data_IF_841647755111
#
_entry.id   IF_841647755111
#
_cell.length_a   1.000
_cell.length_b   1.000
_cell.length_c   1.000
_cell.angle_alpha   90.00
_cell.angle_beta   90.00
_cell.angle_gamma   90.00
#
_symmetry.space_group_name_H-M   'P 1'
#
loop_
_entity.id
_entity.type
_entity.pdbx_description
1 polymer ?
#
# COMPACT_ATOMS: atom_id res chain seq x y z
N UNK A 1 0.21 0.29 -8.91
CA UNK A 1 -0.42 1.48 -9.19
C UNK A 1 -1.50 1.40 -9.77
N UNK A 2 -2.43 2.21 -9.37
CA UNK A 2 -4.15 2.49 -9.71
C UNK A 2 -3.90 3.99 -10.75
N UNK A 3 -4.12 3.81 -11.84
CA UNK A 3 -4.47 5.25 -12.91
C UNK A 3 -5.94 5.02 -13.47
N UNK A 4 -6.43 6.19 -13.64
CA UNK A 4 -7.47 6.18 -14.21
C UNK A 4 -7.88 5.86 -15.69
N UNK A 5 -7.83 7.42 -16.14
CA UNK A 5 -6.99 7.55 -17.57
C UNK A 5 -5.59 8.64 -17.56
N UNK A 6 -5.36 8.16 -18.73
CA UNK A 6 -4.00 8.27 -19.41
C UNK A 6 -3.54 10.01 -19.41
N UNK A 7 -4.33 10.53 -19.39
CA UNK A 7 -4.30 12.41 -18.67
C UNK A 7 -3.99 12.60 -17.43
N UNK A 8 -4.40 11.88 -16.61
CA UNK A 8 -4.45 12.19 -14.98
C UNK A 8 -2.77 12.42 -14.68
N UNK A 9 -3.00 13.32 -13.93
CA UNK A 9 -1.66 13.91 -13.29
C UNK A 9 -1.51 12.76 -12.04
N UNK A 10 -2.46 12.21 -11.35
CA UNK A 10 -2.79 11.70 -10.16
C UNK A 10 -2.82 10.59 -10.45
N UNK A 11 -2.51 9.23 -9.43
CA UNK A 11 -2.32 7.96 -9.59
C UNK A 11 -2.51 7.56 -7.95
N UNK A 12 -3.09 6.03 -7.61
CA UNK A 12 -2.93 5.77 -6.52
C UNK A 12 -2.08 4.39 -6.16
N UNK A 13 -0.98 4.69 -5.26
CA UNK A 13 -0.42 4.03 -5.00
C UNK A 13 -0.82 2.67 -3.75
N UNK A 14 -1.00 1.44 -4.16
CA UNK A 14 -1.92 0.01 -3.72
C UNK A 14 -0.90 -0.71 -3.27
N UNK A 15 -0.64 -1.06 -1.79
CA UNK A 15 -0.07 -2.32 -1.29
C UNK A 15 -1.62 -3.43 -0.41
N UNK A 16 -1.27 -3.96 -0.37
CA UNK A 16 -1.77 -5.01 0.87
C UNK A 16 -0.70 -5.77 1.64
N UNK A 17 -0.99 -5.87 2.74
CA UNK A 17 -0.78 -7.01 3.57
C UNK A 17 -1.06 -8.40 3.69
N UNK A 18 -1.50 -9.51 2.97
CA UNK A 18 -1.69 -10.43 2.50
C UNK A 18 -2.66 -11.37 3.55
N UNK A 19 -1.85 -11.48 4.71
CA UNK A 19 -2.17 -12.12 5.79
C UNK A 19 -3.66 -11.71 6.51
N UNK A 20 -3.43 -10.48 6.07
CA UNK A 20 -4.00 -9.39 7.28
C UNK A 20 -5.48 -8.95 6.19
N UNK A 21 -5.18 -9.54 4.94
CA UNK A 21 -5.96 -8.41 4.31
C UNK A 21 -6.29 -6.82 4.30
N UNK A 22 -4.77 -6.11 5.29
CA UNK A 22 -4.88 -5.13 5.06
C UNK A 22 -4.21 -4.31 4.17
N UNK A 23 -4.65 -3.33 3.15
CA UNK A 23 -4.80 -2.70 2.46
C UNK A 23 -4.28 -1.44 2.49
N UNK A 24 -3.08 -0.69 1.97
CA UNK A 24 -2.47 0.59 2.49
C UNK A 24 -2.51 1.31 1.16
N UNK A 25 -3.25 2.72 0.81
CA UNK A 25 -3.30 3.45 -0.29
C UNK A 25 -3.30 4.31 0.12
N UNK A 26 -2.40 5.23 -1.13
CA UNK A 26 -1.90 6.45 -1.08
C UNK A 26 -2.28 7.44 -2.60
N UNK A 27 -2.79 8.60 -2.26
CA UNK A 27 -2.88 9.54 -3.81
C UNK A 27 -1.72 10.02 -4.19
N UNK A 28 -0.74 9.77 -5.22
CA UNK A 28 0.02 10.57 -5.43
C UNK A 28 0.04 10.67 -7.24
N UNK A 29 0.50 12.80 -7.02
CA UNK A 29 0.41 13.47 -8.08
C UNK A 29 1.68 13.36 -9.09
N UNK A 30 2.05 12.56 -10.35
CA UNK A 30 3.45 12.69 -11.48
C UNK A 30 4.48 12.06 -9.92
N UNK A 31 4.21 10.53 -9.56
CA UNK A 31 4.77 10.20 -8.49
C UNK A 31 6.25 9.23 -9.27
N UNK A 32 7.47 10.42 -9.20
CA UNK A 32 8.65 9.35 -9.19
C UNK A 32 9.00 8.27 -7.80
N UNK A 33 10.40 7.49 -8.18
CA UNK A 33 10.58 6.57 -7.19
C UNK A 33 10.93 6.87 -5.99
N UNK A 34 11.54 8.42 -5.86
CA UNK A 34 11.60 8.63 -4.72
C UNK A 34 10.43 9.63 -3.65
N UNK A 35 8.94 9.42 -4.58
CA UNK A 35 7.82 9.36 -3.67
C UNK A 35 7.45 8.42 -3.16
N UNK A 36 7.78 7.50 -3.73
CA UNK A 36 7.25 5.66 -3.15
C UNK A 36 8.41 5.60 -1.74
N UNK A 37 9.37 5.74 -2.00
CA UNK A 37 10.85 6.07 -1.12
C UNK A 37 10.18 6.71 0.34
N UNK A 38 9.52 8.01 -0.01
CA UNK A 38 9.13 8.45 1.30
C UNK A 38 8.05 8.70 1.48
N UNK A 39 6.96 7.54 1.07
CA UNK A 39 6.03 6.72 1.52
C UNK A 39 6.11 5.91 2.42
N UNK A 40 6.99 4.98 1.97
CA UNK A 40 8.27 4.01 3.47
C UNK A 40 8.76 4.84 4.27
N UNK A 41 9.68 5.96 4.04
CA UNK A 41 10.17 6.28 4.74
C UNK A 41 8.83 7.09 6.48
N UNK A 42 7.65 7.26 5.60
CA UNK A 42 6.48 7.91 6.38
C UNK A 42 6.51 7.39 7.40
N UNK A 43 5.65 5.45 6.97
CA UNK A 43 5.34 4.46 7.40
C UNK A 43 6.45 3.93 8.76
N UNK A 44 7.56 3.93 8.30
CA UNK A 44 8.44 3.63 9.10
C UNK A 44 8.60 4.93 10.36
N UNK A 45 8.69 5.86 10.17
CA UNK A 45 8.71 7.32 10.73
C UNK A 45 7.95 6.99 11.86
N UNK A 46 6.19 6.93 11.42
CA UNK A 46 4.93 6.91 12.11
C UNK A 46 5.20 4.81 12.76
N UNK A 47 5.83 4.10 12.73
CA UNK A 47 5.17 2.84 13.37
C UNK A 47 6.79 2.27 13.82
N UNK A 48 8.03 2.95 14.03
CA UNK A 48 9.34 2.20 14.15
C UNK A 48 9.77 1.32 13.32
N UNK A 49 11.24 1.37 13.03
CA UNK A 49 11.89 0.47 12.25
C UNK A 49 11.56 -1.45 12.46
N UNK A 50 11.61 -1.43 14.03
CA UNK A 50 10.77 -3.10 14.13
C UNK A 50 9.62 -3.74 13.65
N UNK A 51 8.66 -2.65 13.92
CA UNK A 51 7.03 -3.09 13.69
C UNK A 51 7.50 -2.68 11.95
N UNK A 52 7.77 -1.90 11.45
CA UNK A 52 8.48 -1.79 10.12
C UNK A 52 8.50 -3.31 9.09
N UNK A 53 9.36 -3.20 9.94
CA UNK A 53 10.29 -4.52 9.14
C UNK A 53 9.10 -5.89 9.40
N UNK A 54 8.11 -6.15 10.72
CA UNK A 54 7.33 -7.20 10.83
C UNK A 54 5.79 -6.59 9.86
N UNK A 55 6.05 -5.74 9.45
CA UNK A 55 4.59 -5.57 8.90
C UNK A 55 4.99 -5.37 7.65
N UNK A 56 5.98 -5.73 6.95
CA UNK A 56 6.48 -5.69 5.33
C UNK A 56 8.08 -6.05 5.44
N UNK A 57 8.11 -7.50 5.59
CA UNK A 57 9.55 -8.15 5.73
C UNK A 57 9.68 -8.62 4.15
N UNK A 58 8.87 -8.35 2.95
CA UNK A 58 9.11 -8.60 1.74
C UNK A 58 8.16 -8.00 1.23
N UNK A 59 8.12 -7.00 0.33
CA UNK A 59 7.74 -6.02 -0.81
C UNK A 59 7.79 -6.85 -2.05
N UNK A 60 6.45 -7.50 -2.91
CA UNK A 60 6.76 -7.67 -3.84
C UNK A 60 5.93 -6.22 -4.63
N UNK A 61 6.08 -6.14 -5.87
CA UNK A 61 6.23 -5.07 -6.83
C UNK A 61 6.47 -5.90 -8.73
N UNK A 62 5.77 -4.93 -9.20
CA UNK A 62 5.86 -5.41 -10.55
C UNK A 62 7.24 -4.18 -10.94
N UNK A 63 7.51 -4.40 -12.37
CA UNK A 63 9.09 -3.97 -12.77
C UNK A 63 8.37 -2.07 -13.15
N UNK A 64 7.20 -1.63 -12.47
CA UNK A 64 7.02 -0.28 -12.26
C UNK A 64 8.78 0.74 -12.54
N UNK A 65 8.63 1.89 -13.07
CA UNK A 65 10.09 2.66 -12.95
C UNK A 65 10.14 3.27 -11.71
N UNK A 66 8.82 3.71 -10.86
CA UNK A 66 8.32 3.99 -9.34
C UNK A 66 9.11 3.27 -8.27
N UNK A 67 9.53 1.85 -8.38
CA UNK A 67 10.00 1.14 -7.64
C UNK A 67 11.49 0.86 -7.72
N UNK A 68 12.07 1.53 -8.66
CA UNK A 68 13.72 1.66 -8.92
C UNK A 68 14.64 2.25 -7.86
N UNK A 69 13.91 2.67 -6.85
CA UNK A 69 14.55 3.29 -6.02
C UNK A 69 14.63 2.23 -4.78
N UNK A 70 15.48 1.59 -5.14
CA UNK A 70 15.89 -0.11 -4.13
C UNK A 70 16.28 0.02 -3.03
N UNK A 71 17.51 0.94 -2.73
CA UNK A 71 18.01 1.08 -1.50
C UNK A 71 17.47 2.10 -0.53
N UNK A 72 16.53 2.80 -1.26
CA UNK A 72 15.35 3.66 -0.65
C UNK A 72 14.45 3.17 0.11
N UNK A 73 13.98 2.11 -0.89
CA UNK A 73 12.88 1.50 -0.20
C UNK A 73 13.39 0.34 0.87
N UNK A 74 14.24 -0.39 0.58
CA UNK A 74 15.12 -1.97 1.79
C UNK A 74 15.76 -0.88 2.82
N UNK A 75 16.26 0.09 2.63
CA UNK A 75 17.11 0.55 3.67
C UNK A 75 16.51 1.69 4.87
N UNK A 76 16.85 1.47 5.96
CA UNK A 76 15.85 2.83 6.76
C UNK A 76 17.09 3.98 6.67
N UNK A 77 16.51 4.86 6.55
CA UNK A 77 17.01 6.48 6.47
C UNK A 77 17.50 6.77 8.20
N UNK A 78 16.73 6.09 8.99
CA UNK A 78 16.80 6.68 10.36
C UNK A 78 17.92 5.74 10.93
N UNK A 79 18.10 4.04 10.89
CA UNK A 79 18.80 3.43 11.50
C UNK A 79 19.90 2.80 10.33
N UNK A 80 19.99 3.34 9.04
CA UNK A 80 20.65 2.34 8.20
C UNK A 80 20.88 1.02 7.82
N UNK A 81 20.09 0.75 8.59
CA UNK A 81 19.61 -1.40 8.47
C UNK A 81 18.54 -1.90 7.32
N UNK A 82 18.89 -2.61 6.87
CA UNK A 82 17.84 -3.16 5.99
C UNK A 82 16.51 -3.34 7.06
N UNK A 83 15.64 -2.69 6.35
CA UNK A 83 14.19 -2.92 6.91
C UNK A 83 13.02 -3.47 5.79
N UNK A 84 13.35 -4.13 4.62
CA UNK A 84 12.55 -5.06 4.15
C UNK A 84 13.84 -4.84 2.64
N UNK A 85 12.84 -6.58 2.38
CA UNK A 85 13.69 -6.65 0.69
C UNK A 85 12.88 -6.66 -0.08
N UNK A 86 12.61 -6.11 -1.09
CA UNK A 86 11.97 -5.56 -2.21
C UNK A 86 12.29 -6.72 -3.66
N UNK A 87 11.20 -7.15 -4.06
CA UNK A 87 11.39 -7.97 -4.90
C UNK A 87 10.44 -8.07 -6.29
N UNK A 88 10.47 -8.10 -7.28
CA UNK A 88 10.07 -8.03 -9.08
C UNK A 88 9.37 -9.23 -9.25
N UNK A 89 8.15 -9.09 -9.53
CA UNK A 89 7.51 -10.09 -10.05
C UNK A 89 7.84 -10.56 -11.64
N UNK A 90 7.50 -11.88 -12.23
CA UNK A 90 8.19 -12.19 -13.85
C UNK A 90 6.89 -11.27 -14.35
N UNK A 91 8.07 -10.74 -15.86
CA UNK A 91 6.68 -10.04 -16.81
C UNK A 91 5.45 -11.07 -17.00
N UNK A 92 4.38 -10.23 -16.70
CA UNK A 92 3.14 -10.89 -17.72
C UNK A 92 2.37 -12.25 -16.97
N UNK A 93 3.46 -12.76 -15.44
CA UNK A 93 3.23 -13.33 -14.47
C UNK A 93 1.77 -12.54 -13.65
N UNK A 94 0.67 -12.48 -13.82
CA UNK A 94 -0.60 -11.92 -13.12
C UNK A 94 -0.78 -12.60 -11.67
N UNK A 95 -0.61 -14.03 -11.96
CA UNK A 95 -0.80 -14.84 -10.87
C UNK A 95 -0.12 -14.85 -9.44
N UNK A 96 1.00 -14.13 -9.67
CA UNK A 96 1.87 -13.66 -8.74
C UNK A 96 1.82 -12.49 -7.42
N UNK A 97 0.70 -11.78 -8.22
CA UNK A 97 -0.13 -10.46 -7.26
C UNK A 97 -1.67 -10.78 -7.04
N UNK A 98 -1.98 -12.22 -6.69
CA UNK A 98 -3.63 -12.24 -6.39
C UNK A 98 -4.61 -11.18 -5.57
N UNK A 99 -3.81 -10.96 -4.59
CA UNK A 99 -4.08 -10.41 -3.48
C UNK A 99 -4.00 -8.40 -4.01
N UNK A 100 -3.44 -8.17 -4.61
CA UNK A 100 -3.05 -6.48 -5.63
C UNK A 100 -3.98 -6.73 -6.27
N UNK A 101 -4.52 -7.54 -7.19
CA UNK A 101 -5.47 -7.73 -8.26
C UNK A 101 -7.00 -7.81 -7.31
N UNK A 102 -7.11 -8.38 -6.59
CA UNK A 102 -8.32 -8.37 -5.73
C UNK A 102 -8.25 -6.56 -5.11
N UNK A 103 -7.33 -6.79 -4.25
CA UNK A 103 -7.41 -5.06 -3.98
C UNK A 103 -7.66 -4.33 -5.18
N UNK A 104 -7.29 -3.95 -6.06
CA UNK A 104 -7.66 -3.14 -7.33
C UNK A 104 -8.89 -3.35 -7.53
N UNK A 105 -9.37 -4.62 -7.96
CA UNK A 105 -10.81 -4.65 -8.37
C UNK A 105 -12.21 -4.29 -7.14
N UNK A 106 -11.34 -3.90 -5.57
CA UNK A 106 -12.18 -3.60 -4.58
C UNK A 106 -12.27 -1.97 -4.86
N UNK A 107 -10.81 -1.46 -5.09
CA UNK A 107 -10.90 -0.36 -5.35
C UNK A 107 -11.59 0.99 -7.02
N UNK A 108 -11.95 -0.16 -7.58
CA UNK A 108 -12.29 -0.07 -8.97
C UNK A 108 -13.86 0.79 -8.43
N UNK A 109 -14.64 0.10 -6.97
CA UNK A 109 -15.75 0.77 -7.07
C UNK A 109 -16.10 2.00 -6.54
N UNK A 110 -14.40 2.46 -5.81
CA UNK A 110 -14.59 3.54 -5.30
C UNK A 110 -14.32 4.56 -6.85
N UNK A 111 -13.12 3.89 -7.19
CA UNK A 111 -12.23 4.76 -8.57
C UNK A 111 -12.27 4.06 -10.16
N UNK A 112 -13.32 4.51 -10.53
CA UNK A 112 -14.19 3.53 -11.50
C UNK A 112 -12.51 4.15 -12.81
N UNK A 113 -12.70 2.79 -14.02
CA UNK A 113 -11.93 3.23 -15.32
C UNK A 113 -12.48 4.52 -15.93
N UNK A 114 -11.94 5.05 -16.58
CA UNK A 114 -12.37 5.88 -17.01
C UNK A 114 -12.90 7.48 -16.86
N UNK A 115 -12.70 7.33 -15.66
CA UNK A 115 -13.18 8.25 -14.77
C UNK A 115 -12.01 9.69 -14.22
N UNK A 116 -11.99 10.43 -14.41
CA UNK A 116 -10.82 10.90 -13.73
C UNK A 116 -10.45 11.66 -12.51
N UNK A 117 -9.41 11.07 -11.73
CA UNK A 117 -8.98 11.18 -10.71
C UNK A 117 -8.37 12.28 -9.33
N UNK A 118 -8.01 13.22 -10.78
CA UNK A 118 -7.57 14.13 -10.63
C UNK A 118 -8.12 15.78 -9.71
N UNK A 119 -9.16 15.16 -9.32
CA UNK A 119 -9.98 15.65 -8.61
C UNK A 119 -10.50 15.40 -7.30
N UNK A 120 -9.90 14.22 -6.83
CA UNK A 120 -9.28 13.42 -5.62
C UNK A 120 -8.23 13.87 -4.71
N UNK A 121 -9.05 14.46 -3.31
CA UNK A 121 -7.96 14.26 -2.21
C UNK A 121 -7.08 13.32 -1.95
N UNK A 122 -5.87 13.83 -0.86
CA UNK A 122 -5.78 12.44 0.06
C UNK A 122 -6.57 12.51 1.16
N UNK A 123 -7.74 13.20 1.67
CA UNK A 123 -8.81 12.80 2.46
C UNK A 123 -9.62 11.92 2.01
N UNK A 124 -9.91 12.02 0.43
CA UNK A 124 -10.98 11.11 -0.21
C UNK A 124 -10.65 9.95 -0.01
N UNK A 125 -9.26 9.24 -0.29
CA UNK A 125 -8.25 8.53 -0.55
C UNK A 125 -8.37 7.83 0.34
N UNK A 126 -8.07 8.55 1.59
CA UNK A 126 -7.59 8.00 3.05
C UNK A 126 -9.37 7.23 3.66
N UNK A 127 -10.56 8.57 4.00
CA UNK A 127 -11.52 7.31 3.58
C UNK A 127 -11.81 6.43 3.14
N UNK A 128 -11.32 6.17 1.65
CA UNK A 128 -11.78 4.88 1.42
C UNK A 128 -10.69 3.59 1.85
N UNK A 129 -9.53 3.76 2.61
CA UNK A 129 -8.66 2.74 2.56
C UNK A 129 -9.06 2.78 4.32
N UNK A 130 -9.69 3.20 5.15
CA UNK A 130 -10.30 3.30 6.37
C UNK A 130 -11.76 2.60 6.26
N UNK A 131 -12.44 2.75 5.19
CA UNK A 131 -13.63 1.98 4.77
C UNK A 131 -13.88 0.58 4.59
N UNK A 132 -12.07 0.19 3.58
CA UNK A 132 -11.67 -1.21 3.80
C UNK A 132 -11.05 -1.91 4.61
N UNK A 133 -10.55 -1.18 6.05
CA UNK A 133 -10.14 -2.15 6.91
C UNK A 133 -11.30 -2.35 7.65
N UNK A 134 -12.89 -1.41 7.67
CA UNK A 134 -13.78 -1.91 8.69
C UNK A 134 -14.68 -2.87 7.84
N UNK A 135 -14.74 -3.98 6.60
CA UNK A 135 -15.28 -3.84 5.83
C UNK A 135 -15.07 -5.99 6.11
N UNK A 136 -15.57 -6.56 6.39
CA UNK A 136 -15.74 -8.25 7.01
C UNK A 136 -15.02 -8.98 5.27
N UNK A 137 -14.15 -9.64 5.70
CA UNK A 137 -13.18 -9.99 4.19
C UNK A 137 -13.59 -11.61 4.51
N UNK A 138 -14.40 -12.49 3.56
CA UNK A 138 -14.31 -13.91 3.53
C UNK A 138 -13.41 -14.79 3.79
N UNK A 139 -12.19 -14.28 3.30
CA UNK A 139 -10.72 -15.30 3.80
C UNK A 139 -10.31 -14.77 5.13
N UNK A 140 -11.11 -14.16 5.98
CA UNK A 140 -10.60 -13.32 7.16
C UNK A 140 -11.81 -14.39 8.07
N UNK A 141 -12.73 -15.22 7.76
CA UNK A 141 -13.32 -15.88 8.56
C UNK A 141 -15.05 -14.86 8.89
N UNK A 142 -14.62 -13.79 8.22
CA UNK A 142 -15.85 -12.73 8.36
C UNK A 142 -15.13 -11.31 9.29
N UNK A 143 -13.80 -11.48 9.27
CA UNK A 143 -13.19 -10.41 10.39
C UNK A 143 -12.88 -9.40 9.28
N UNK A 144 -12.86 -8.18 10.19
CA UNK A 144 -12.36 -6.99 9.25
C UNK A 144 -10.88 -7.48 9.21
N UNK A 145 -10.45 -6.55 8.29
CA UNK A 145 -8.77 -6.29 8.10
C UNK A 145 -8.39 -5.27 9.45
N UNK A 146 -9.05 -4.42 10.13
CA UNK A 146 -8.73 -3.98 11.46
C UNK A 146 -8.47 -5.09 12.09
N UNK A 147 -9.46 -5.76 12.69
CA UNK A 147 -9.55 -6.98 13.50
C UNK A 147 -8.45 -7.58 12.98
N UNK A 148 -8.23 -8.26 12.30
CA UNK A 148 -6.73 -8.91 12.04
C UNK A 148 -5.48 -8.02 12.46
N UNK A 149 -5.15 -7.02 11.83
CA UNK A 149 -3.77 -5.90 12.75
C UNK A 149 -3.99 -6.13 13.75
N UNK A 150 -5.09 -5.44 14.40
CA UNK A 150 -5.00 -4.92 15.94
C UNK A 150 -4.75 -6.45 16.73
N UNK A 151 -5.22 -7.47 16.11
CA UNK A 151 -5.00 -8.93 17.25
C UNK A 151 -3.18 -9.20 16.53
N UNK A 152 -2.89 -8.88 15.85
CA UNK A 152 -1.21 -9.48 15.32
C UNK A 152 -0.58 -8.16 16.28
N UNK A 153 -0.42 -7.15 15.85
CA UNK A 153 0.26 -5.39 16.14
C UNK A 153 -0.78 -4.75 17.27
N UNK A 154 -1.31 -3.95 17.40
CA UNK A 154 -2.30 -3.16 18.30
C UNK A 154 -2.95 -2.17 17.67
N UNK A 155 -4.13 -1.67 18.31
CA UNK A 155 -4.77 -0.42 17.89
C UNK A 155 -3.98 0.76 17.90
N UNK A 156 -3.10 1.13 18.85
CA UNK A 156 -2.37 2.52 18.80
C UNK A 156 -1.57 2.17 17.59
N UNK A 157 -0.83 1.29 17.38
CA UNK A 157 -0.35 1.27 15.91
C UNK A 157 -0.55 1.30 14.66
N UNK A 158 -2.23 0.89 14.64
CA UNK A 158 -2.86 0.96 13.92
C UNK A 158 -3.54 2.73 13.64
N UNK A 159 -3.48 3.03 14.56
CA UNK A 159 -3.82 4.73 14.74
C UNK A 159 -2.75 5.78 14.31
N UNK A 160 -1.42 5.19 14.39
CA UNK A 160 0.21 5.45 13.91
C UNK A 160 0.02 5.51 12.73
N UNK A 161 -0.26 4.32 11.94
CA UNK A 161 0.02 3.96 10.60
C UNK A 161 -0.77 5.02 9.81
N UNK A 162 -1.79 4.88 10.20
CA UNK A 162 -2.60 6.34 9.88
C UNK A 162 -2.47 7.37 9.55
N UNK A 163 -1.56 7.95 10.61
CA UNK A 163 -1.08 9.32 10.38
C UNK A 163 -0.54 9.64 9.65
#
# INVERSE_FOLDING_TARGET
FLGSITTDNNTILSLIQPDMQFPLIELMTNPKAIDVTKFFDKIEYNIGFDNFKRLFPVILTDRDPRFTDIDGITISKITGAERCKLFFCDPYVSSQKPNVENLNKRLRRYFPKRKSIDNLTKKDVKKVCESLHIKPVKILDHYTPKDAFTKIFSEELYNLLLK
#
